data_IF_425855094089
#
_entry.id   IF_425855094089
#
_cell.length_a   1.000
_cell.length_b   1.000
_cell.length_c   1.000
_cell.angle_alpha   90.00
_cell.angle_beta   90.00
_cell.angle_gamma   90.00
#
_symmetry.space_group_name_H-M   'P 1'
#
loop_
_entity.id
_entity.type
_entity.pdbx_description
1 polymer ?
#
# COMPACT_ATOMS: atom_id res chain seq x y z
N UNK A 1 -9.84 -36.28 -65.18
CA UNK A 1 -8.57 -35.87 -65.38
C UNK A 1 -7.96 -35.09 -64.26
N UNK A 2 -6.36 -35.88 -63.62
CA UNK A 2 -6.27 -35.37 -62.16
C UNK A 2 -5.38 -33.67 -62.48
N UNK A 3 -6.06 -33.27 -61.07
CA UNK A 3 -4.82 -31.74 -60.88
C UNK A 3 -5.43 -31.94 -59.33
N UNK A 4 -4.12 -32.60 -59.05
CA UNK A 4 -3.71 -32.12 -57.29
C UNK A 4 -3.56 -30.55 -57.02
N UNK A 5 -3.96 -30.29 -56.12
CA UNK A 5 -3.09 -29.13 -54.67
C UNK A 5 -2.16 -29.60 -53.99
N UNK A 6 -1.66 -28.68 -54.05
CA UNK A 6 -0.15 -28.52 -53.16
C UNK A 6 -0.88 -27.38 -52.08
N UNK A 7 -0.99 -28.25 -50.53
CA UNK A 7 -0.59 -27.98 -49.47
C UNK A 7 0.55 -27.15 -48.98
N UNK A 8 0.44 -26.09 -48.06
CA UNK A 8 1.82 -25.33 -47.55
C UNK A 8 1.80 -25.57 -45.86
N UNK A 9 2.12 -26.13 -45.35
CA UNK A 9 2.61 -26.37 -44.05
C UNK A 9 3.80 -26.00 -43.78
N UNK A 10 4.57 -24.65 -43.38
CA UNK A 10 6.40 -24.81 -42.72
C UNK A 10 6.02 -25.51 -41.63
N UNK A 11 6.46 -26.59 -41.12
CA UNK A 11 7.75 -26.74 -40.96
C UNK A 11 8.55 -26.84 -39.23
N UNK A 12 8.18 -27.52 -38.47
CA UNK A 12 8.77 -28.13 -37.57
C UNK A 12 10.70 -28.27 -37.94
N UNK A 13 11.00 -27.54 -37.23
CA UNK A 13 12.56 -27.47 -36.95
C UNK A 13 12.94 -27.90 -35.78
N UNK A 14 13.25 -29.48 -35.86
CA UNK A 14 13.74 -30.47 -34.76
C UNK A 14 15.25 -30.88 -35.29
N UNK A 15 16.44 -29.99 -34.25
CA UNK A 15 17.57 -30.15 -34.55
C UNK A 15 18.23 -30.42 -33.07
N UNK A 16 18.64 -32.01 -32.52
CA UNK A 16 19.75 -32.52 -32.53
C UNK A 16 20.60 -31.55 -31.62
N UNK A 17 20.67 -32.00 -30.10
CA UNK A 17 21.56 -32.12 -28.66
C UNK A 17 23.10 -32.44 -29.43
N UNK A 18 24.36 -31.57 -29.17
CA UNK A 18 25.43 -31.65 -28.81
C UNK A 18 25.53 -31.26 -27.42
N UNK A 19 26.34 -31.73 -26.35
CA UNK A 19 26.85 -31.55 -25.43
C UNK A 19 28.43 -29.99 -24.97
N UNK A 20 27.08 -28.87 -25.68
CA UNK A 20 28.17 -27.91 -25.08
C UNK A 20 28.94 -28.42 -23.71
N UNK A 21 30.87 -28.15 -23.90
CA UNK A 21 31.43 -28.19 -22.65
C UNK A 21 31.33 -26.89 -22.07
N UNK A 22 30.68 -27.17 -20.67
CA UNK A 22 30.60 -26.13 -19.72
C UNK A 22 32.03 -25.30 -19.38
N UNK A 23 32.43 -24.11 -20.41
CA UNK A 23 33.43 -23.76 -19.50
C UNK A 23 32.92 -23.16 -18.03
N UNK A 24 34.00 -23.83 -17.43
CA UNK A 24 33.85 -23.11 -15.91
C UNK A 24 33.53 -21.33 -15.92
N UNK A 25 32.65 -21.26 -15.43
CA UNK A 25 32.11 -19.83 -15.10
C UNK A 25 33.59 -19.29 -13.91
N UNK A 26 33.79 -18.17 -14.19
CA UNK A 26 35.35 -17.58 -13.29
C UNK A 26 34.57 -17.70 -11.85
N UNK A 27 35.20 -17.83 -10.92
CA UNK A 27 34.49 -17.54 -9.39
C UNK A 27 34.38 -16.26 -9.61
N UNK A 28 32.92 -16.35 -8.48
CA UNK A 28 31.24 -15.46 -8.36
C UNK A 28 32.72 -14.03 -7.52
N UNK A 29 32.75 -12.79 -8.32
CA UNK A 29 33.39 -11.93 -8.08
C UNK A 29 32.12 -11.62 -6.80
N UNK A 30 33.04 -11.58 -6.15
CA UNK A 30 32.38 -11.06 -4.23
C UNK A 30 31.14 -10.21 -4.69
N UNK A 31 29.90 -10.24 -4.58
CA UNK A 31 28.46 -9.54 -4.66
C UNK A 31 28.73 -8.83 -3.66
N UNK A 32 29.04 -7.23 -4.20
CA UNK A 32 28.80 -6.07 -3.19
C UNK A 32 27.90 -6.05 -2.72
N UNK A 33 27.50 -6.52 -1.37
CA UNK A 33 26.58 -6.05 -0.65
C UNK A 33 26.28 -5.01 -0.99
N UNK A 34 24.71 -4.57 -1.49
CA UNK A 34 24.65 -2.57 -1.75
C UNK A 34 24.54 -1.73 -0.31
N UNK A 35 24.98 -0.66 -0.36
CA UNK A 35 24.51 0.15 0.84
C UNK A 35 23.71 0.57 0.96
N UNK A 36 23.58 0.55 3.02
CA UNK A 36 22.59 1.11 3.48
C UNK A 36 21.78 2.29 2.94
N UNK A 37 20.58 2.66 2.97
CA UNK A 37 19.85 3.36 2.43
C UNK A 37 18.89 4.03 3.34
N UNK A 38 19.07 5.42 3.67
CA UNK A 38 18.44 6.34 4.35
C UNK A 38 17.39 7.34 3.05
N UNK A 39 15.79 7.20 3.92
CA UNK A 39 14.90 7.84 2.76
C UNK A 39 14.21 9.15 3.92
N UNK A 40 14.09 10.25 3.06
CA UNK A 40 13.47 11.24 3.79
C UNK A 40 12.11 11.17 2.62
N UNK A 41 11.11 11.19 3.15
CA UNK A 41 9.54 11.47 2.35
C UNK A 41 8.84 12.37 2.83
N UNK A 42 8.14 13.36 1.83
CA UNK A 42 6.70 13.96 2.20
C UNK A 42 5.70 13.48 1.59
N UNK A 43 4.39 13.86 1.73
CA UNK A 43 3.20 13.17 1.23
C UNK A 43 2.06 13.95 1.26
N UNK A 44 1.38 14.50 0.54
CA UNK A 44 -0.14 15.21 0.72
C UNK A 44 -1.39 14.20 -0.30
N UNK A 45 -1.95 14.24 0.72
CA UNK A 45 -3.14 13.79 0.01
C UNK A 45 -5.02 14.90 0.22
N UNK A 46 -5.41 14.70 -0.81
CA UNK A 46 -6.79 15.67 -0.50
C UNK A 46 -7.85 14.58 0.06
N UNK A 47 -7.49 13.56 0.50
CA UNK A 47 -8.58 12.70 1.38
C UNK A 47 -7.57 11.54 2.02
N UNK A 48 -7.58 11.35 3.54
CA UNK A 48 -7.38 10.36 4.10
C UNK A 48 -8.14 8.92 3.84
N UNK A 49 -7.58 7.97 3.30
CA UNK A 49 -7.88 6.54 3.77
C UNK A 49 -7.26 5.69 3.89
N UNK A 50 -7.73 4.72 4.68
CA UNK A 50 -6.88 3.54 5.38
C UNK A 50 -7.47 2.73 5.31
N UNK A 51 -7.14 1.33 4.92
CA UNK A 51 -8.04 -0.17 4.45
C UNK A 51 -9.23 0.12 3.71
N UNK A 52 -8.73 0.94 2.38
CA UNK A 52 -10.38 1.11 2.33
C UNK A 52 -11.53 1.75 2.83
N UNK A 53 -11.46 2.43 3.83
CA UNK A 53 -12.10 3.10 4.76
C UNK A 53 -11.87 4.63 4.93
N UNK A 54 -12.79 5.54 4.80
CA UNK A 54 -12.07 6.47 4.90
C UNK A 54 -13.31 7.77 6.07
N UNK A 55 -13.04 8.73 6.71
CA UNK A 55 -14.23 9.26 7.24
C UNK A 55 -15.15 10.50 6.18
N UNK A 56 -16.48 10.48 6.81
CA UNK A 56 -16.91 10.99 5.79
C UNK A 56 -17.18 12.26 5.25
N UNK A 57 -17.02 12.48 4.26
CA UNK A 57 -16.55 13.30 2.82
C UNK A 57 -16.80 14.91 3.47
N UNK A 58 -17.56 15.32 4.56
CA UNK A 58 -17.86 16.46 5.30
C UNK A 58 -16.41 16.89 5.71
N UNK A 59 -16.17 16.00 6.33
CA UNK A 59 -15.19 16.28 6.99
C UNK A 59 -13.97 15.74 7.10
N UNK A 60 -13.46 15.46 5.94
CA UNK A 60 -12.29 14.92 5.47
C UNK A 60 -11.48 15.62 4.29
N UNK A 61 -10.52 16.65 5.27
CA UNK A 61 -9.75 17.19 3.61
C UNK A 61 -8.35 17.25 3.96
N UNK A 62 -7.69 15.87 3.75
CA UNK A 62 -6.80 15.01 3.72
C UNK A 62 -5.64 15.38 4.63
N UNK A 63 -4.16 15.07 4.54
CA UNK A 63 -3.25 15.43 4.93
C UNK A 63 -1.63 15.45 4.50
N UNK A 64 -1.10 15.84 5.22
CA UNK A 64 0.31 16.28 5.51
C UNK A 64 1.01 15.31 5.81
N UNK A 65 2.00 14.57 5.07
CA UNK A 65 2.71 13.17 5.99
C UNK A 65 4.20 13.28 5.73
N UNK A 66 5.08 12.78 6.77
CA UNK A 66 6.51 12.83 6.58
C UNK A 66 7.47 11.28 7.27
N UNK A 67 8.11 10.96 6.24
CA UNK A 67 8.48 9.65 6.51
C UNK A 67 10.00 9.48 6.64
N UNK A 68 10.50 8.69 7.75
CA UNK A 68 11.70 8.37 7.31
C UNK A 68 12.29 6.85 7.29
N UNK A 69 13.00 6.46 6.28
CA UNK A 69 12.91 5.02 5.96
C UNK A 69 14.70 5.00 6.09
N UNK A 70 14.77 3.83 6.65
CA UNK A 70 16.17 2.98 7.05
C UNK A 70 16.26 1.63 5.97
N UNK A 71 16.66 1.23 5.45
CA UNK A 71 17.31 -0.57 4.76
C UNK A 71 18.61 -0.24 4.76
N UNK A 72 18.76 -1.38 5.88
CA UNK A 72 20.13 -2.06 5.56
C UNK A 72 20.16 -3.06 4.68
N UNK A 73 21.40 -3.38 4.24
CA UNK A 73 22.01 -4.21 3.51
C UNK A 73 21.77 -5.77 3.48
N UNK A 74 21.39 -6.26 4.34
CA UNK A 74 20.63 -7.23 5.15
C UNK A 74 19.40 -7.86 4.89
N UNK A 75 18.48 -6.67 4.12
CA UNK A 75 17.07 -6.50 4.39
C UNK A 75 16.38 -5.93 5.07
N UNK A 76 17.01 -5.82 6.25
CA UNK A 76 16.40 -4.75 7.74
C UNK A 76 15.57 -3.79 7.02
N UNK A 77 14.35 -3.41 7.89
CA UNK A 77 13.90 -1.99 7.38
C UNK A 77 13.34 -1.59 8.38
N UNK A 78 13.38 -0.27 8.36
CA UNK A 78 12.70 0.64 10.23
C UNK A 78 11.78 1.92 9.41
N UNK A 79 11.17 2.22 9.50
CA UNK A 79 10.59 3.33 9.21
C UNK A 79 9.87 4.27 10.27
N UNK A 80 9.86 5.03 10.33
CA UNK A 80 9.12 6.52 10.78
C UNK A 80 7.76 7.13 10.05
N UNK A 81 6.22 7.25 10.76
CA UNK A 81 5.82 8.24 9.54
C UNK A 81 5.23 9.14 10.89
N UNK A 82 5.20 10.01 10.60
CA UNK A 82 3.86 11.33 11.45
C UNK A 82 3.16 11.73 10.25
N UNK A 83 2.09 12.39 10.76
CA UNK A 83 1.34 12.91 9.81
C UNK A 83 0.14 13.57 10.57
N UNK A 84 -0.08 14.83 9.83
CA UNK A 84 -0.91 16.07 10.36
C UNK A 84 -2.54 15.30 9.24
N UNK A 85 -3.33 14.94 10.23
CA UNK A 85 -4.64 14.99 9.35
C UNK A 85 -5.16 16.24 9.20
N UNK A 86 -6.04 16.81 8.33
CA UNK A 86 -6.59 18.05 8.57
C UNK A 86 -8.28 17.76 8.82
N UNK A 87 -8.60 16.18 8.50
CA UNK A 87 -10.08 15.52 8.99
C UNK A 87 -10.27 16.55 10.29
N UNK A 88 -11.93 16.62 10.34
CA UNK A 88 -12.63 17.74 10.92
C UNK A 88 -12.26 18.38 11.71
N UNK A 89 -12.39 19.36 11.11
CA UNK A 89 -12.10 20.85 11.17
C UNK A 89 -12.61 21.26 12.76
N UNK A 90 -13.74 20.74 13.86
CA UNK A 90 -14.18 21.12 14.50
C UNK A 90 -13.33 20.38 15.83
N UNK A 91 -12.18 19.69 15.56
CA UNK A 91 -11.46 19.38 16.84
C UNK A 91 -10.04 20.04 16.93
N UNK A 92 -9.47 20.12 18.33
CA UNK A 92 -8.89 20.57 18.64
C UNK A 92 -7.69 20.04 18.61
N UNK A 93 -7.07 19.15 17.44
CA UNK A 93 -5.75 18.22 17.58
C UNK A 93 -4.70 19.14 17.32
N UNK A 94 -3.55 18.40 17.95
CA UNK A 94 -1.93 18.89 17.72
C UNK A 94 -1.92 18.59 16.39
N UNK A 95 -0.62 19.66 15.76
CA UNK A 95 -0.44 19.88 14.38
C UNK A 95 0.38 18.29 13.90
N UNK A 96 0.73 17.40 14.88
CA UNK A 96 0.71 15.91 14.45
C UNK A 96 0.08 15.05 15.27
N UNK A 97 -1.26 14.68 14.74
CA UNK A 97 -2.29 13.77 15.10
C UNK A 97 -2.16 12.35 14.94
N UNK A 98 -1.06 11.82 14.17
CA UNK A 98 -0.98 10.45 14.18
C UNK A 98 0.56 10.10 13.73
N UNK A 99 1.32 9.33 14.23
CA UNK A 99 2.71 8.81 14.01
C UNK A 99 2.45 6.93 13.77
N UNK A 100 3.51 6.36 13.23
CA UNK A 100 3.83 5.12 13.25
C UNK A 100 5.60 4.96 13.49
N UNK A 101 5.94 4.14 14.41
CA UNK A 101 6.86 3.37 13.95
C UNK A 101 6.62 1.69 13.35
N UNK A 102 8.00 1.37 12.57
CA UNK A 102 7.59 0.25 11.24
C UNK A 102 9.01 -0.51 11.96
N UNK A 103 9.24 -1.57 12.21
CA UNK A 103 10.34 -2.62 11.59
C UNK A 103 10.13 -4.15 11.27
N UNK A 104 10.99 -4.47 10.22
CA UNK A 104 10.94 -5.99 9.17
C UNK A 104 11.67 -6.20 8.68
N UNK A 105 12.06 -7.20 8.32
CA UNK A 105 12.65 -7.59 6.94
C UNK A 105 12.41 -8.06 5.82
N UNK A 106 12.60 -7.63 4.97
CA UNK A 106 12.42 -7.42 3.18
C UNK A 106 13.36 -8.61 2.56
N UNK A 107 12.80 -9.37 1.77
CA UNK A 107 13.37 -10.53 1.09
C UNK A 107 13.69 -10.78 -0.24
N UNK A 108 14.14 -10.46 -1.52
CA UNK A 108 13.75 -10.89 -2.79
C UNK A 108 14.60 -12.32 -2.97
N UNK A 109 13.76 -13.35 -4.04
CA UNK A 109 14.47 -14.68 -4.44
C UNK A 109 14.42 -14.20 -5.58
N UNK A 110 15.25 -15.36 -6.39
CA UNK A 110 15.91 -15.72 -7.50
C UNK A 110 14.50 -15.78 -8.17
N UNK A 111 13.45 -16.09 -7.89
CA UNK A 111 12.29 -16.18 -8.83
C UNK A 111 11.46 -14.68 -9.16
N UNK A 112 12.19 -13.57 -8.90
CA UNK A 112 11.73 -12.27 -8.80
C UNK A 112 10.22 -12.46 -7.37
N UNK A 113 10.47 -13.15 -6.57
CA UNK A 113 9.18 -13.31 -5.47
C UNK A 113 9.57 -12.21 -4.09
N UNK A 114 9.16 -10.94 -3.97
CA UNK A 114 9.59 -10.49 -3.01
C UNK A 114 8.68 -10.43 -1.36
N UNK A 115 9.40 -11.14 -0.27
CA UNK A 115 8.62 -11.10 0.81
C UNK A 115 8.91 -10.01 1.74
N UNK A 116 7.56 -9.37 2.71
CA UNK A 116 7.60 -8.74 3.98
C UNK A 116 7.77 -9.28 4.99
N UNK A 117 7.85 -9.16 6.09
CA UNK A 117 7.10 -9.52 7.23
C UNK A 117 7.78 -8.07 8.30
N UNK A 118 6.84 -7.65 8.94
CA UNK A 118 6.81 -5.99 9.54
C UNK A 118 6.01 -6.14 10.76
N UNK A 119 6.53 -5.12 11.82
CA UNK A 119 5.94 -5.08 13.21
C UNK A 119 5.82 -3.33 13.10
N UNK A 120 4.12 -2.60 13.31
CA UNK A 120 4.21 -1.42 13.11
C UNK A 120 3.33 -0.78 14.37
N UNK A 121 3.60 0.10 15.07
CA UNK A 121 3.25 0.59 16.32
C UNK A 121 2.76 1.72 16.01
N UNK A 122 1.63 1.73 15.76
CA UNK A 122 0.54 2.87 15.37
C UNK A 122 0.47 4.06 17.01
N UNK A 123 0.65 5.22 17.01
CA UNK A 123 0.42 6.36 17.84
C UNK A 123 -0.70 7.66 17.24
N UNK A 124 -1.77 7.42 18.32
CA UNK A 124 -2.80 8.56 18.34
C UNK A 124 -2.83 9.58 19.12
N UNK A 125 -2.46 10.81 18.94
CA UNK A 125 -2.37 11.80 19.59
C UNK A 125 -3.46 12.89 19.79
N UNK A 126 -4.10 13.34 20.69
CA UNK A 126 -5.08 13.70 21.39
C UNK A 126 -6.54 12.78 20.70
N UNK A 127 -7.62 13.86 20.73
CA UNK A 127 -9.14 13.14 20.41
C UNK A 127 -8.91 12.59 18.75
N UNK A 128 -8.10 12.22 18.01
CA UNK A 128 -8.27 12.44 16.79
C UNK A 128 -9.34 11.00 16.28
N UNK A 129 -10.00 11.53 15.40
CA UNK A 129 -11.09 11.04 14.58
C UNK A 129 -10.76 10.13 13.43
N UNK A 130 -9.82 10.00 13.20
CA UNK A 130 -9.00 9.27 11.93
C UNK A 130 -9.24 7.94 11.98
N UNK A 131 -9.52 6.97 10.84
CA UNK A 131 -9.77 5.64 10.47
C UNK A 131 -8.91 4.71 11.55
N UNK A 132 -7.70 5.18 11.81
CA UNK A 132 -6.48 4.05 12.26
C UNK A 132 -6.07 4.43 14.05
N UNK A 133 -6.89 5.52 13.71
CA UNK A 133 -7.20 6.08 15.42
C UNK A 133 -7.55 4.81 16.81
N UNK A 134 -8.14 3.73 16.03
CA UNK A 134 -8.72 2.66 16.82
C UNK A 134 -7.57 1.57 17.15
N UNK A 135 -6.62 1.71 16.27
CA UNK A 135 -5.66 0.74 16.23
C UNK A 135 -4.53 1.07 16.93
N UNK A 136 -3.55 0.02 17.05
CA UNK A 136 -2.47 0.36 18.40
C UNK A 136 -0.96 -0.60 17.31
N UNK A 137 -1.18 -1.55 17.67
CA UNK A 137 -0.38 -2.22 16.53
C UNK A 137 -1.09 -3.05 15.62
N UNK A 138 0.40 -3.62 14.56
CA UNK A 138 -0.20 -4.32 13.29
C UNK A 138 1.08 -5.29 13.05
N UNK A 139 0.76 -6.50 12.77
CA UNK A 139 1.81 -7.73 12.39
C UNK A 139 1.21 -7.69 10.87
N UNK A 140 1.75 -7.73 10.17
CA UNK A 140 1.74 -7.60 8.50
C UNK A 140 3.01 -8.73 7.97
N UNK A 141 2.33 -9.29 6.81
CA UNK A 141 3.07 -10.04 6.10
C UNK A 141 2.97 -9.71 4.19
N UNK A 142 3.92 -9.71 3.74
CA UNK A 142 3.63 -9.90 2.27
C UNK A 142 3.95 -10.49 1.12
N UNK A 143 3.91 -11.08 0.11
CA UNK A 143 4.21 -11.66 -1.33
C UNK A 143 4.31 -10.56 -1.99
N UNK A 144 4.75 -10.69 -2.98
CA UNK A 144 4.73 -10.04 -4.53
C UNK A 144 5.37 -10.65 -5.03
N UNK A 145 5.09 -11.36 -6.65
CA UNK A 145 4.90 -11.91 -7.55
C UNK A 145 5.26 -11.23 -9.19
N UNK A 146 6.52 -11.43 -9.30
CA UNK A 146 6.47 -10.98 -11.31
C UNK A 146 6.24 -11.94 -12.16
N UNK A 147 5.41 -11.50 -12.72
CA UNK A 147 4.88 -12.74 -13.79
C UNK A 147 5.06 -11.98 -15.30
N UNK A 148 6.36 -11.46 -15.43
CA UNK A 148 6.95 -10.32 -16.44
C UNK A 148 5.90 -9.48 -17.08
N UNK A 149 5.00 -9.36 -17.13
CA UNK A 149 3.96 -8.51 -17.55
C UNK A 149 3.53 -8.14 -16.35
N UNK A 150 2.76 -8.81 -15.60
CA UNK A 150 2.02 -8.25 -14.44
C UNK A 150 2.65 -8.67 -12.88
N UNK A 151 2.37 -7.74 -11.97
CA UNK A 151 2.66 -8.15 -10.73
C UNK A 151 1.50 -8.43 -9.72
N UNK A 152 1.85 -9.44 -9.35
CA UNK A 152 0.53 -9.97 -8.06
C UNK A 152 1.05 -9.85 -6.94
N UNK A 153 0.49 -9.13 -5.84
CA UNK A 153 0.71 -9.00 -4.15
C UNK A 153 -0.77 -9.47 -3.82
N UNK A 154 -0.08 -10.13 -2.50
CA UNK A 154 -0.68 -10.29 -1.32
C UNK A 154 -0.06 -9.70 0.29
N UNK A 155 -1.30 -9.54 0.52
CA UNK A 155 -0.61 -9.21 2.29
C UNK A 155 -2.01 -9.41 3.38
N UNK A 156 -1.49 -9.54 4.40
CA UNK A 156 -2.00 -10.05 5.63
C UNK A 156 -1.67 -9.14 6.47
N UNK A 157 -2.63 -8.37 7.51
CA UNK A 157 -2.54 -7.98 8.46
C UNK A 157 -3.16 -7.96 9.42
N UNK A 158 -2.36 -8.33 11.04
CA UNK A 158 -3.06 -8.81 12.31
C UNK A 158 -2.68 -7.36 12.94
N UNK A 159 -4.23 -6.85 13.19
CA UNK A 159 -4.28 -5.37 14.34
C UNK A 159 -4.53 -6.33 15.36
N UNK A 160 -3.54 -5.70 16.44
CA UNK A 160 -3.77 -6.36 18.19
C UNK A 160 -3.85 -4.90 18.79
N UNK A 161 -4.95 -5.48 19.50
CA UNK A 161 -5.69 -4.19 20.52
C UNK A 161 -7.23 -4.72 20.79
N UNK A 162 -8.01 -3.72 21.85
CA UNK A 162 -9.21 -4.14 22.76
C UNK A 162 -10.06 -5.37 21.96
N UNK A 163 -9.80 -4.92 20.74
CA UNK A 163 -10.66 -6.34 20.04
C UNK A 163 -9.51 -6.31 18.31
N UNK A 164 -9.08 -7.84 17.95
CA UNK A 164 -7.98 -7.91 17.07
C UNK A 164 -9.02 -7.79 15.68
N UNK A 165 -7.97 -7.04 14.74
CA UNK A 165 -8.66 -7.31 13.53
C UNK A 165 -7.90 -8.18 12.32
N UNK A 166 -8.34 -9.02 11.57
CA UNK A 166 -7.84 -9.27 10.40
C UNK A 166 -8.22 -8.94 9.13
N UNK A 167 -6.79 -8.33 7.99
CA UNK A 167 -7.15 -8.03 6.91
C UNK A 167 -6.54 -8.78 5.94
N UNK A 168 -6.59 -9.01 4.65
CA UNK A 168 -6.05 -9.37 3.65
C UNK A 168 -6.07 -8.15 2.80
N UNK A 169 -5.27 -8.03 1.84
CA UNK A 169 -5.08 -7.17 0.68
C UNK A 169 -4.63 -8.07 -0.25
N UNK A 170 -5.19 -7.96 -1.69
CA UNK A 170 -5.00 -8.57 -3.25
C UNK A 170 -4.65 -7.52 -4.04
N UNK A 171 -3.89 -7.88 -4.96
CA UNK A 171 -3.63 -5.91 -5.62
C UNK A 171 -2.68 -6.95 -7.44
N UNK A 172 -3.06 -6.21 -8.06
CA UNK A 172 -2.41 -6.53 -9.60
C UNK A 172 -2.11 -5.36 -10.16
N UNK A 173 -1.20 -5.54 -10.37
CA UNK A 173 -0.59 -4.64 -11.39
C UNK A 173 0.31 -4.42 -12.36
N UNK A 174 0.36 -3.42 -13.42
CA UNK A 174 1.83 -3.58 -14.45
C UNK A 174 2.50 -2.40 -14.92
N UNK A 175 3.73 -2.13 -14.40
CA UNK A 175 4.56 -1.17 -14.22
C UNK A 175 5.09 -1.35 -16.09
N UNK A 176 4.71 0.61 -16.34
CA UNK A 176 5.35 0.57 -17.57
C UNK A 176 6.57 1.96 -17.23
N UNK A 177 7.63 1.25 -17.71
CA UNK A 177 9.16 2.39 -16.96
C UNK A 177 9.60 2.55 -18.53
N UNK A 178 9.45 4.37 -18.80
CA UNK A 178 9.64 4.65 -19.82
C UNK A 178 11.20 5.48 -19.41
N UNK A 179 12.26 5.30 -20.00
CA UNK A 179 13.55 6.37 -20.06
C UNK A 179 13.03 7.69 -20.53
N UNK A 180 13.85 8.64 -19.73
CA UNK A 180 13.79 10.13 -19.63
C UNK A 180 15.16 10.57 -19.91
N UNK A 181 15.43 11.95 -19.56
CA UNK A 181 16.51 12.43 -20.54
C UNK A 181 18.31 11.76 -19.22
N UNK A 182 18.68 11.49 -19.69
CA UNK A 182 19.79 10.63 -19.47
C UNK A 182 19.47 9.89 -18.08
N UNK A 183 19.68 9.58 -17.27
CA UNK A 183 19.32 8.43 -16.26
C UNK A 183 17.81 8.84 -15.45
N UNK A 184 17.08 9.39 -15.96
CA UNK A 184 15.79 9.92 -15.15
C UNK A 184 14.50 8.49 -15.50
N UNK A 185 13.82 8.57 -14.56
CA UNK A 185 12.58 7.25 -15.41
C UNK A 185 11.95 8.22 -15.08
N UNK A 186 10.67 8.04 -15.56
CA UNK A 186 9.08 8.26 -15.35
C UNK A 186 8.68 6.19 -15.51
N UNK A 187 7.79 6.56 -14.41
CA UNK A 187 7.01 4.99 -14.17
C UNK A 187 5.64 5.71 -14.25
N UNK A 188 4.77 4.73 -14.75
CA UNK A 188 3.28 4.86 -14.58
C UNK A 188 2.69 3.49 -14.01
N UNK A 189 1.97 3.16 -13.35
CA UNK A 189 1.73 1.58 -12.43
C UNK A 189 0.27 1.98 -12.62
N UNK A 190 -0.98 1.58 -13.92
CA UNK A 190 -2.37 1.22 -13.25
C UNK A 190 -2.36 -0.01 -12.14
N UNK A 191 -2.90 -0.08 -10.90
CA UNK A 191 -3.09 -0.97 -9.99
C UNK A 191 -4.56 -1.12 -9.66
N UNK A 192 -5.05 -2.40 -9.60
CA UNK A 192 -6.02 -2.97 -9.11
C UNK A 192 -6.22 -2.99 -7.35
N UNK A 193 -6.75 -3.12 -6.29
CA UNK A 193 -6.42 -3.39 -5.40
C UNK A 193 -7.98 -4.04 -4.67
N UNK A 194 -7.99 -5.27 -4.15
CA UNK A 194 -8.90 -6.05 -3.33
C UNK A 194 -8.74 -6.32 -1.65
N UNK A 195 -9.70 -5.42 -1.11
CA UNK A 195 -9.64 -5.89 0.52
C UNK A 195 -10.57 -6.68 0.82
N UNK A 196 -10.63 -7.43 2.05
CA UNK A 196 -11.08 -8.18 2.52
C UNK A 196 -10.63 -8.17 4.15
N UNK A 197 -11.87 -8.47 4.94
CA UNK A 197 -11.19 -8.29 6.44
C UNK A 197 -12.42 -8.33 7.46
N UNK A 198 -12.25 -8.20 8.70
CA UNK A 198 -13.04 -8.02 9.85
C UNK A 198 -12.81 -6.42 9.70
N UNK A 199 -13.67 -5.47 10.76
CA UNK A 199 -14.24 -4.20 10.54
C UNK A 199 -14.29 -3.98 11.68
N UNK A 200 -14.00 -4.31 13.08
CA UNK A 200 -13.63 -3.21 14.44
C UNK A 200 -13.02 -2.04 14.67
N UNK A 201 -12.15 -2.31 13.77
CA UNK A 201 -11.18 -0.89 14.13
C UNK A 201 -12.52 0.14 13.51
N UNK A 202 -12.76 -0.37 11.99
CA UNK A 202 -13.58 0.81 11.41
C UNK A 202 -14.86 0.99 12.30
N UNK A 203 -15.93 0.32 13.17
CA UNK A 203 -16.52 0.53 13.99
C UNK A 203 -16.47 1.14 14.80
N UNK A 204 -15.36 0.88 15.71
CA UNK A 204 -14.79 1.36 16.61
C UNK A 204 -14.18 2.98 16.56
N UNK A 205 -13.68 3.38 14.83
CA UNK A 205 -13.45 4.67 14.53
C UNK A 205 -14.63 5.22 14.52
N UNK A 206 -15.62 4.43 14.14
CA UNK A 206 -17.08 5.46 13.77
C UNK A 206 -17.56 5.59 15.13
N UNK A 207 -17.24 5.27 16.38
CA UNK A 207 -17.83 5.62 17.73
C UNK A 207 -16.94 6.26 18.19
N UNK A 208 -15.67 6.57 18.47
CA UNK A 208 -14.87 7.13 18.50
C UNK A 208 -15.26 8.88 18.11
N UNK A 209 -15.22 8.58 16.69
CA UNK A 209 -15.30 10.30 16.07
C UNK A 209 -16.93 10.62 16.54
N UNK A 210 -18.00 9.98 16.57
CA UNK A 210 -19.47 10.56 17.55
C UNK A 210 -19.01 10.94 18.69
N UNK A 211 -18.29 10.17 19.42
CA UNK A 211 -17.57 10.52 21.21
C UNK A 211 -17.62 12.28 21.15
N UNK A 212 -16.69 12.36 20.09
CA UNK A 212 -15.68 13.34 19.27
C UNK A 212 -16.54 14.45 19.38
N UNK A 213 -17.13 14.46 18.39
CA UNK A 213 -18.32 14.97 17.93
C UNK A 213 -19.34 15.85 19.27
N UNK A 214 -19.79 14.50 20.00
CA UNK A 214 -21.11 14.71 20.85
C UNK A 214 -20.70 15.97 22.10
N UNK A 215 -19.11 15.36 22.53
CA UNK A 215 -18.71 16.13 23.48
C UNK A 215 -18.76 17.33 23.30
N UNK A 216 -18.30 17.90 21.97
CA UNK A 216 -18.40 19.43 21.70
C UNK A 216 -19.68 19.77 21.69
N UNK A 217 -20.93 19.39 20.93
CA UNK A 217 -22.00 19.91 20.41
C UNK A 217 -23.24 19.82 20.93
N UNK A 218 -23.14 19.00 22.40
CA UNK A 218 -24.36 18.72 23.40
C UNK A 218 -25.24 17.69 22.68
N UNK A 219 -24.98 16.82 21.67
CA UNK A 219 -26.07 16.13 21.17
C UNK A 219 -25.62 14.67 21.91
N UNK A 220 -27.45 14.11 21.94
CA UNK A 220 -27.37 12.80 22.51
C UNK A 220 -26.11 11.49 21.55
N UNK A 221 -26.03 10.72 22.25
CA UNK A 221 -24.76 9.97 22.15
C UNK A 221 -25.12 8.74 21.26
N UNK A 222 -25.24 8.58 19.73
CA UNK A 222 -25.08 7.51 18.86
C UNK A 222 -24.42 6.87 19.06
N UNK A 223 -25.06 5.00 19.84
CA UNK A 223 -23.77 4.24 19.54
C UNK A 223 -24.50 3.52 18.81
N UNK A 224 -22.85 3.39 17.64
CA UNK A 224 -23.37 2.60 16.87
C UNK A 224 -22.87 0.69 17.08
N UNK A 225 -23.80 0.17 16.97
CA UNK A 225 -23.95 -1.13 17.02
C UNK A 225 -22.82 -2.06 16.34
N UNK A 226 -21.87 -2.47 17.01
CA UNK A 226 -20.94 -3.00 16.65
C UNK A 226 -21.56 -4.39 15.88
N UNK A 227 -21.57 -4.76 14.51
CA UNK A 227 -22.18 -6.00 14.21
C UNK A 227 -22.50 -7.45 14.89
N UNK A 228 -22.78 -8.13 15.48
CA UNK A 228 -23.06 -9.10 15.92
C UNK A 228 -22.14 -10.16 16.33
N UNK A 229 -21.68 -10.33 14.99
CA UNK A 229 -20.85 -11.21 14.29
C UNK A 229 -19.56 -10.79 13.65
N UNK A 230 -18.38 -10.94 13.90
CA UNK A 230 -16.95 -10.65 13.10
C UNK A 230 -17.25 -11.34 11.84
N UNK A 231 -17.94 -10.89 10.56
CA UNK A 231 -18.02 -11.11 9.55
C UNK A 231 -16.95 -10.97 8.98
N UNK A 232 -16.36 -11.56 8.40
CA UNK A 232 -14.99 -11.16 7.27
C UNK A 232 -16.10 -11.18 5.89
N UNK A 233 -15.20 -9.93 5.31
CA UNK A 233 -16.02 -9.18 4.75
C UNK A 233 -15.48 -8.60 3.45
N UNK A 234 -15.86 -8.28 2.55
CA UNK A 234 -15.13 -7.51 1.33
C UNK A 234 -15.33 -6.28 1.59
N UNK A 235 -13.92 -5.27 2.09
CA UNK A 235 -13.97 -4.34 2.12
C UNK A 235 -13.89 -3.45 1.14
N UNK A 236 -13.30 -3.32 -0.31
CA UNK A 236 -13.87 -2.54 -1.12
C UNK A 236 -12.69 -2.91 -2.14
N UNK A 237 -12.94 -2.28 -3.02
CA UNK A 237 -11.52 -2.52 -4.70
C UNK A 237 -11.21 -0.65 -4.59
N UNK A 238 -10.28 -0.76 -5.15
CA UNK A 238 -9.09 0.13 -4.92
C UNK A 238 -8.69 0.65 -6.65
N UNK A 239 -8.98 1.34 -7.17
CA UNK A 239 -8.44 1.30 -8.82
C UNK A 239 -7.45 2.82 -8.64
N UNK A 240 -5.65 2.32 -8.52
CA UNK A 240 -5.39 3.72 -8.62
C UNK A 240 -3.88 3.65 -9.66
N UNK A 241 -3.82 4.81 -10.43
CA UNK A 241 -2.77 5.06 -11.18
C UNK A 241 -1.46 5.84 -10.91
N UNK A 242 -0.64 5.14 -9.97
CA UNK A 242 0.91 5.91 -9.51
C UNK A 242 1.24 6.44 -10.85
N UNK A 243 1.88 7.61 -10.66
CA UNK A 243 3.04 8.13 -11.89
C UNK A 243 4.26 8.87 -10.83
N UNK A 244 5.60 8.25 -11.61
CA UNK A 244 6.52 8.70 -10.22
C UNK A 244 7.44 9.12 -11.35
N UNK A 245 7.96 10.00 -11.06
CA UNK A 245 9.29 10.17 -11.68
C UNK A 245 10.74 10.38 -11.35
N UNK A 246 11.89 9.84 -11.25
CA UNK A 246 12.73 9.30 -10.65
C UNK A 246 13.59 10.08 -11.36
N UNK A 247 14.61 10.85 -10.24
CA UNK A 247 15.79 11.60 -11.19
C UNK A 247 16.75 11.51 -10.09
N UNK A 248 17.78 10.78 -10.24
CA UNK A 248 19.13 10.77 -9.73
C UNK A 248 18.58 10.02 -8.15
N UNK A 249 18.62 11.21 -7.09
CA UNK A 249 18.54 10.44 -5.32
C UNK A 249 16.94 11.29 -5.72
N UNK A 250 16.48 11.52 -6.22
CA UNK A 250 15.00 12.40 -5.94
C UNK A 250 13.94 11.49 -6.75
N UNK A 251 12.82 11.54 -6.05
CA UNK A 251 11.59 10.91 -6.17
C UNK A 251 10.37 11.74 -6.34
N UNK A 252 9.59 12.22 -7.24
CA UNK A 252 8.50 12.90 -7.18
C UNK A 252 7.20 12.11 -7.83
N UNK A 253 6.02 11.82 -7.05
CA UNK A 253 5.06 10.45 -7.67
C UNK A 253 3.55 11.38 -7.35
N UNK A 254 2.88 11.00 -7.98
CA UNK A 254 1.42 11.68 -8.14
C UNK A 254 0.57 10.64 -8.65
N UNK A 255 -0.39 10.24 -7.12
CA UNK A 255 -1.08 8.82 -7.81
C UNK A 255 -2.43 9.11 -7.42
N UNK A 256 -3.60 9.67 -8.40
CA UNK A 256 -4.80 9.60 -8.55
C UNK A 256 -5.45 7.89 -8.38
N UNK A 257 -6.45 8.08 -7.33
CA UNK A 257 -7.34 7.05 -7.03
C UNK A 257 -8.47 6.80 -7.12
N UNK A 258 -8.94 5.61 -7.21
CA UNK A 258 -10.69 5.53 -7.15
C UNK A 258 -10.97 4.51 -6.35
N UNK A 259 -11.62 4.98 -5.18
CA UNK A 259 -11.92 4.06 -3.94
C UNK A 259 -13.80 3.41 -4.39
N UNK A 260 -14.17 2.66 -4.33
CA UNK A 260 -15.16 1.84 -3.99
C UNK A 260 -15.45 1.27 -2.66
N UNK A 261 -16.22 1.80 -1.63
CA UNK A 261 -16.67 1.11 -0.48
C UNK A 261 -17.04 -0.05 -0.27
N UNK A 262 -17.24 -1.14 0.44
CA UNK A 262 -18.28 -2.26 0.24
C UNK A 262 -18.38 -2.06 2.13
N UNK A 263 -19.14 -3.37 2.14
CA UNK A 263 -19.94 -3.87 3.49
C UNK A 263 -19.73 -2.69 4.49
N UNK A 264 -20.14 -1.48 4.08
CA UNK A 264 -19.63 -0.37 5.25
C UNK A 264 -20.54 -0.65 6.39
N UNK A 265 -20.05 -0.56 7.97
CA UNK A 265 -20.85 -0.37 9.19
C UNK A 265 -21.50 0.89 9.25
N UNK A 266 -22.84 0.75 9.46
CA UNK A 266 -23.90 1.74 9.40
C UNK A 266 -23.19 3.14 10.13
N UNK A 267 -23.18 4.55 9.49
CA UNK A 267 -22.41 5.95 9.62
C UNK A 267 -21.39 5.81 8.85
N UNK A 268 -20.82 4.88 8.06
CA UNK A 268 -19.41 4.87 7.36
C UNK A 268 -20.22 5.71 6.15
N UNK A 269 -18.59 6.51 5.54
CA UNK A 269 -18.84 6.88 4.27
C UNK A 269 -19.03 5.51 2.93
N UNK A 270 -20.48 5.39 2.02
CA UNK A 270 -20.44 4.27 1.34
C UNK A 270 -20.58 4.94 -0.26
N UNK A 271 -20.56 6.16 -0.80
CA UNK A 271 -20.23 6.73 -1.23
C UNK A 271 -18.96 6.17 -1.93
N UNK A 272 -18.64 5.53 -3.49
CA UNK A 272 -17.49 5.86 -4.32
C UNK A 272 -17.13 7.28 -4.22
N UNK A 273 -15.45 7.35 -4.38
CA UNK A 273 -14.89 8.42 -4.32
C UNK A 273 -13.66 8.68 -5.45
N UNK A 274 -12.74 9.88 -5.88
CA UNK A 274 -11.87 9.86 -6.08
C UNK A 274 -10.71 10.69 -5.04
N UNK A 275 -9.55 10.57 -5.14
CA UNK A 275 -8.44 10.64 -3.93
C UNK A 275 -7.25 11.34 -4.80
N UNK A 276 -6.83 11.65 -4.83
CA UNK A 276 -4.95 12.05 -5.09
C UNK A 276 -3.81 12.04 -4.23
N UNK A 277 -2.91 11.36 -4.09
CA UNK A 277 -1.57 11.51 -3.75
C UNK A 277 -0.30 12.46 -3.98
N UNK A 278 0.15 13.45 -3.41
CA UNK A 278 1.40 13.48 -4.44
C UNK A 278 2.61 13.64 -3.17
N UNK A 279 3.82 12.67 -3.71
CA UNK A 279 4.52 12.98 -2.59
C UNK A 279 5.99 13.41 -3.35
N UNK A 280 7.26 13.45 -2.40
CA UNK A 280 8.23 13.72 -2.88
C UNK A 280 8.88 13.09 -1.85
N UNK A 281 9.99 12.76 -2.36
CA UNK A 281 11.51 11.66 -1.57
C UNK A 281 12.69 12.45 -1.79
N UNK A 282 13.92 11.61 -1.15
CA UNK A 282 15.22 11.59 -1.15
C UNK A 282 15.74 10.64 -0.57
N UNK A 283 16.67 9.82 -1.48
CA UNK A 283 17.51 8.97 -0.62
C UNK A 283 18.91 9.12 -0.54
N UNK A 284 19.43 8.48 0.79
CA UNK A 284 21.40 8.79 0.68
C UNK A 284 21.84 7.29 0.89
N UNK A 285 22.69 7.48 0.53
CA UNK A 285 23.51 5.90 0.31
C UNK A 285 25.12 6.18 1.01
#
# INVERSE_FOLDING_TARGET
MRHSLPGWLPAACLLLTGPAAAAALPPDSAATSPPPRLTLGLATANRTTYLQRAPLAADDRGYFGTTLTYQAPSGFIASGYLNHSYAYTYLHEPFINFGELMAGWQSVSNSDTYWTVQYTRLFVYGESALVQASLRNDLSASITQFFGLITASASADLFLGGKNDFVLTFDVSHRFQLPMLAHDTLSIEPTVEFGAGSQHFYASSLGQTAVVKTRRNGTTTTTFAEPATPAFSSLGYTFSLPISFAAGRYVVAATPSYLVPLHIPTGGDTSAFFYGTLAVSRTFW
#
